data_IF_084915673077
#
_entry.id   IF_084915673077
#
_cell.length_a   1.000
_cell.length_b   1.000
_cell.length_c   1.000
_cell.angle_alpha   90.00
_cell.angle_beta   90.00
_cell.angle_gamma   90.00
#
_symmetry.space_group_name_H-M   'P 1'
#
loop_
_entity.id
_entity.type
_entity.pdbx_description
1 polymer ?
#
# COMPACT_ATOMS: atom_id res chain seq x y z
N UNK A 1 46.24 17.46 -2.57
CA UNK A 1 45.65 15.91 -2.86
C UNK A 1 44.28 15.85 -2.49
N UNK A 2 43.37 16.26 -3.39
CA UNK A 2 42.07 16.63 -2.94
C UNK A 2 41.64 14.93 -3.22
N UNK A 3 41.86 14.15 -2.56
CA UNK A 3 41.05 12.22 -3.08
C UNK A 3 40.21 12.01 -1.47
N UNK A 4 40.46 12.75 -0.49
CA UNK A 4 39.95 12.54 0.80
C UNK A 4 38.28 12.83 1.27
N UNK A 5 38.26 14.20 0.18
CA UNK A 5 36.93 14.74 0.19
C UNK A 5 35.82 14.12 -1.20
N UNK A 6 36.12 13.52 -1.78
CA UNK A 6 35.86 12.66 -2.52
C UNK A 6 34.73 11.11 -1.93
N UNK A 7 35.28 10.75 -1.07
CA UNK A 7 34.81 9.66 -0.37
C UNK A 7 33.60 10.19 1.00
N UNK A 8 33.23 11.32 1.20
CA UNK A 8 32.15 12.00 2.05
C UNK A 8 30.66 11.89 1.36
N UNK A 9 31.16 12.78 -0.27
CA UNK A 9 30.21 13.89 -0.80
C UNK A 9 29.70 11.78 -2.05
N UNK A 10 29.51 10.65 -1.49
CA UNK A 10 29.87 10.00 -2.27
C UNK A 10 28.16 9.95 -2.97
N UNK A 11 27.69 10.19 -4.30
CA UNK A 11 26.55 10.32 -5.10
C UNK A 11 26.33 8.71 -5.19
N UNK A 12 26.50 7.58 -4.94
CA UNK A 12 26.60 6.21 -5.16
C UNK A 12 25.54 5.53 -4.02
N UNK A 13 25.07 5.80 -3.29
CA UNK A 13 23.60 5.02 -2.78
C UNK A 13 22.69 5.90 -3.57
N UNK A 14 22.43 4.86 -4.12
CA UNK A 14 20.58 5.64 -5.23
C UNK A 14 19.99 6.07 -3.84
N UNK A 15 19.77 7.13 -4.25
CA UNK A 15 18.51 8.10 -3.14
C UNK A 15 17.86 6.73 -2.33
N UNK A 16 17.68 6.25 -1.78
CA UNK A 16 16.94 5.90 -0.92
C UNK A 16 15.30 6.86 -0.88
N UNK A 17 14.50 6.09 -1.99
CA UNK A 17 13.13 6.53 -2.68
C UNK A 17 12.50 5.18 -2.33
N UNK A 18 10.91 5.49 -2.66
CA UNK A 18 10.24 4.45 -2.02
C UNK A 18 10.33 3.18 -2.69
N UNK A 19 10.77 2.99 -4.18
CA UNK A 19 10.75 1.87 -4.81
C UNK A 19 12.14 1.30 -4.54
N UNK A 20 13.17 1.56 -4.07
CA UNK A 20 14.21 0.70 -3.97
C UNK A 20 14.11 0.22 -2.51
N UNK A 21 13.09 1.06 -1.16
CA UNK A 21 13.14 0.49 -0.49
C UNK A 21 12.27 -0.45 -0.04
N UNK A 22 11.15 -0.36 -0.65
CA UNK A 22 10.03 -1.46 -0.78
C UNK A 22 10.71 -2.40 -1.84
N UNK A 23 11.36 -2.48 -2.79
CA UNK A 23 12.12 -3.43 -3.41
C UNK A 23 13.09 -4.71 -2.35
N UNK A 24 13.71 -3.89 -1.65
CA UNK A 24 14.14 -4.84 -0.24
C UNK A 24 13.61 -4.95 0.58
N UNK A 25 12.03 -4.64 0.57
CA UNK A 25 11.42 -5.09 1.90
C UNK A 25 10.87 -6.52 1.62
N UNK A 26 10.70 -6.55 0.09
CA UNK A 26 10.04 -7.64 -0.86
C UNK A 26 11.25 -8.46 -0.73
N UNK A 27 12.71 -8.55 -0.98
CA UNK A 27 13.73 -9.55 -0.83
C UNK A 27 13.87 -9.59 0.62
N UNK A 28 13.58 -9.07 1.73
CA UNK A 28 14.34 -9.37 2.70
C UNK A 28 12.48 -10.30 3.56
N UNK A 29 11.16 -10.18 2.78
CA UNK A 29 10.17 -11.23 2.97
C UNK A 29 10.46 -12.52 2.70
N UNK A 30 10.89 -12.79 1.15
CA UNK A 30 11.36 -13.57 0.82
C UNK A 30 12.18 -14.28 1.13
N UNK A 31 13.31 -14.02 1.94
CA UNK A 31 14.19 -14.30 2.76
C UNK A 31 13.97 -15.13 4.32
N UNK A 32 12.72 -14.50 4.35
CA UNK A 32 12.11 -14.80 5.65
C UNK A 32 12.42 -14.24 6.76
N UNK A 33 12.97 -12.99 6.33
CA UNK A 33 13.53 -11.86 7.56
C UNK A 33 12.16 -11.10 7.70
N UNK A 34 10.75 -11.58 7.74
CA UNK A 34 9.49 -10.57 8.12
C UNK A 34 9.74 -9.42 8.80
N UNK A 35 9.99 -9.38 10.31
CA UNK A 35 10.73 -7.93 10.76
C UNK A 35 11.53 -7.22 10.52
N UNK A 36 12.61 -7.29 9.73
CA UNK A 36 13.35 -6.45 8.65
C UNK A 36 12.79 -6.21 7.74
N UNK A 37 11.74 -6.75 7.06
CA UNK A 37 11.17 -5.99 5.92
C UNK A 37 10.29 -5.23 6.25
N UNK A 38 9.00 -5.52 7.64
CA UNK A 38 8.29 -4.57 7.99
C UNK A 38 9.16 -3.28 8.54
N UNK A 39 10.33 -3.44 8.99
CA UNK A 39 10.81 -1.94 9.21
C UNK A 39 11.31 -1.53 8.04
N UNK A 40 11.51 -1.74 6.85
CA UNK A 40 11.49 -1.31 5.53
C UNK A 40 10.52 -0.15 5.00
N UNK A 41 9.56 -1.86 4.48
CA UNK A 41 8.10 -1.05 4.49
C UNK A 41 8.01 -0.18 5.13
N UNK A 42 7.72 0.11 6.27
CA UNK A 42 7.35 1.61 7.18
C UNK A 42 8.29 2.83 6.75
N UNK A 43 9.62 2.24 6.99
CA UNK A 43 10.08 3.39 6.44
C UNK A 43 10.05 3.90 4.69
N UNK A 44 9.87 3.40 4.09
CA UNK A 44 9.04 3.77 2.76
C UNK A 44 8.28 4.42 2.80
N UNK A 45 6.89 3.35 3.36
CA UNK A 45 5.76 4.80 3.08
C UNK A 45 6.34 6.19 4.11
N UNK A 46 6.65 6.68 4.84
CA UNK A 46 6.46 7.49 5.52
C UNK A 46 7.94 8.63 4.55
N UNK A 47 8.53 8.29 3.46
CA UNK A 47 9.05 8.83 2.35
C UNK A 47 8.04 10.03 1.55
N UNK A 48 8.51 11.40 1.55
CA UNK A 48 8.04 12.21 0.84
C UNK A 48 7.26 12.19 -0.61
N UNK A 49 8.07 11.03 -1.65
CA UNK A 49 7.88 10.03 -2.91
C UNK A 49 6.88 9.33 -2.52
N UNK A 50 6.71 9.03 -1.79
CA UNK A 50 5.90 7.93 -1.39
C UNK A 50 4.02 8.01 -2.46
N UNK A 51 4.20 8.00 -3.42
CA UNK A 51 3.02 8.11 -4.21
C UNK A 51 1.71 7.79 -3.92
N UNK A 52 0.68 7.71 -3.61
CA UNK A 52 -0.42 6.70 -3.69
C UNK A 52 -1.25 5.48 -4.36
N UNK A 53 -0.28 5.22 -5.29
CA UNK A 53 -0.62 4.11 -6.17
C UNK A 53 0.52 3.65 -5.96
N UNK A 54 1.56 3.91 -5.31
CA UNK A 54 2.85 3.24 -5.14
C UNK A 54 2.87 2.48 -3.62
N UNK A 55 1.90 2.71 -2.85
CA UNK A 55 1.58 2.39 -1.77
C UNK A 55 0.30 1.99 -1.55
N UNK A 56 -0.58 1.95 -2.19
CA UNK A 56 -1.38 1.07 -2.55
C UNK A 56 -1.15 -0.54 -2.94
N UNK A 57 -0.45 -0.47 -3.83
CA UNK A 57 0.16 -1.80 -4.92
C UNK A 57 0.87 -2.36 -3.42
N UNK A 58 1.90 -1.85 -2.92
CA UNK A 58 2.53 -2.54 -1.32
C UNK A 58 1.43 -2.93 -0.73
N UNK A 59 0.49 -2.00 -0.26
CA UNK A 59 -0.40 -3.08 0.29
C UNK A 59 -1.24 -4.18 -0.03
N UNK A 60 -1.29 -4.38 -1.11
CA UNK A 60 -1.79 -5.17 -2.40
C UNK A 60 -1.04 -6.52 -2.23
N UNK A 61 0.17 -6.67 -2.32
CA UNK A 61 1.43 -7.39 -2.21
C UNK A 61 1.34 -7.95 -0.90
N UNK A 62 1.16 -7.48 0.64
CA UNK A 62 0.73 -7.91 1.59
C UNK A 62 -0.24 -8.72 1.81
N UNK A 63 -1.07 -8.08 0.87
CA UNK A 63 -2.73 -8.75 1.53
C UNK A 63 -2.18 -10.08 0.39
N UNK A 64 -1.82 -10.38 -0.41
CA UNK A 64 -1.13 -11.55 -0.95
C UNK A 64 -0.21 -12.53 -0.35
N UNK A 65 0.64 -11.95 0.38
CA UNK A 65 1.56 -12.22 1.11
C UNK A 65 0.81 -12.75 2.69
N UNK A 66 -0.58 -12.94 2.95
CA UNK A 66 -1.40 -12.52 4.01
C UNK A 66 -0.86 -12.31 5.48
N UNK A 67 -0.14 -10.86 5.28
CA UNK A 67 -0.22 -10.30 6.29
C UNK A 67 -0.75 -9.24 6.04
N UNK A 68 -2.24 -9.36 6.58
CA UNK A 68 -3.26 -8.74 6.66
C UNK A 68 -3.09 -7.54 7.52
N UNK A 69 -3.00 -7.44 8.37
CA UNK A 69 -2.52 -6.30 9.62
C UNK A 69 -1.72 -4.99 9.21
N UNK A 70 -0.45 -5.88 8.57
CA UNK A 70 0.80 -4.58 7.79
C UNK A 70 -0.27 -3.92 6.59
N UNK A 71 -0.82 -4.65 6.20
CA UNK A 71 -1.59 -4.06 4.89
C UNK A 71 -2.86 -3.16 5.71
N UNK A 72 -3.26 -3.42 6.33
CA UNK A 72 -4.26 -2.32 6.78
C UNK A 72 -3.07 -1.16 7.35
N UNK A 73 -2.49 -1.18 7.80
CA UNK A 73 -1.43 0.11 8.57
C UNK A 73 -0.82 1.02 7.26
N UNK A 74 -0.73 0.04 6.28
CA UNK A 74 -0.13 0.76 5.07
C UNK A 74 -1.10 1.83 4.44
N UNK A 75 -2.40 1.02 4.03
CA UNK A 75 -3.36 2.02 3.92
C UNK A 75 -4.02 2.78 4.55
N UNK A 76 -4.14 2.98 6.18
CA UNK A 76 -3.88 3.66 7.11
C UNK A 76 -3.12 4.72 6.75
N UNK A 77 -1.62 4.56 6.16
CA UNK A 77 -0.80 5.55 5.91
C UNK A 77 -0.90 6.36 4.93
N UNK A 78 -1.39 5.41 3.75
CA UNK A 78 -1.60 5.82 2.65
C UNK A 78 -3.10 7.22 2.91
N UNK A 79 -4.15 6.35 3.85
CA UNK A 79 -5.28 7.82 3.77
C UNK A 79 -5.03 8.77 4.63
N UNK A 80 -3.76 8.91 5.77
CA UNK A 80 -3.41 10.03 6.16
C UNK A 80 -2.30 11.02 5.21
N UNK A 81 -1.62 10.33 4.45
CA UNK A 81 -1.09 11.17 3.66
C UNK A 81 -1.75 11.76 2.18
N UNK A 82 -2.64 10.79 1.71
CA UNK A 82 -2.97 11.32 0.28
C UNK A 82 -5.27 11.08 0.60
N UNK A 83 -5.63 12.02 1.34
CA UNK A 83 -7.14 11.96 1.73
C UNK A 83 -7.89 12.03 0.76
N UNK A 84 -9.12 11.60 0.60
CA UNK A 84 -9.91 12.15 0.17
C UNK A 84 -9.40 11.22 -1.24
N UNK A 85 -9.02 10.27 -1.86
CA UNK A 85 -8.48 9.49 -2.65
C UNK A 85 -9.58 8.12 -3.27
N UNK A 86 -9.93 8.02 -4.44
CA UNK A 86 -11.05 6.47 -4.27
C UNK A 86 -9.78 5.18 -4.33
N UNK A 87 -8.76 5.29 -4.89
CA UNK A 87 -7.97 4.01 -4.47
C UNK A 87 -7.25 3.92 -3.04
N UNK A 88 -7.37 5.24 -1.92
CA UNK A 88 -7.18 4.66 -0.82
C UNK A 88 -8.34 3.81 0.14
N UNK A 89 -9.46 4.55 -0.35
CA UNK A 89 -11.05 3.97 0.31
C UNK A 89 -10.82 2.82 -0.36
N UNK A 90 -10.42 2.45 -1.38
CA UNK A 90 -10.61 0.77 -1.76
C UNK A 90 -9.25 0.00 -1.79
N UNK A 91 -8.28 0.84 -0.63
CA UNK A 91 -6.77 0.05 -0.45
C UNK A 91 -7.83 -0.33 1.00
N UNK A 92 -7.98 0.69 1.40
CA UNK A 92 -8.97 -0.02 3.17
C UNK A 92 -10.49 -1.14 2.51
N UNK A 93 -10.97 -0.55 1.73
CA UNK A 93 -11.83 -1.66 1.54
C UNK A 93 -11.44 -3.33 1.62
N UNK A 94 -10.11 -3.14 0.22
CA UNK A 94 -9.13 -4.79 0.37
C UNK A 94 -9.13 -5.02 1.44
N UNK A 95 -8.19 -4.37 2.35
CA UNK A 95 -7.82 -4.98 3.44
C UNK A 95 -8.55 -5.09 4.28
N UNK A 96 -9.72 -4.77 4.73
CA UNK A 96 -10.93 -5.30 5.41
C UNK A 96 -11.31 -6.53 5.30
N UNK A 97 -11.36 -6.56 3.57
CA UNK A 97 -11.85 -7.69 3.15
C UNK A 97 -11.57 -8.96 3.57
N UNK A 98 -9.26 -8.84 3.59
CA UNK A 98 -9.05 -9.75 3.55
C UNK A 98 -9.00 -10.16 5.17
N UNK A 99 -9.13 -9.59 6.07
CA UNK A 99 -9.35 -9.72 7.59
C UNK A 99 -11.11 -10.51 8.22
N UNK A 100 -11.38 -10.28 6.56
CA UNK A 100 -13.05 -11.27 6.51
C UNK A 100 -14.21 -10.29 7.41
N UNK A 101 -13.66 -8.53 7.57
CA UNK A 101 -14.71 -7.92 7.88
C UNK A 101 -15.33 -7.26 7.35
N UNK A 102 -16.05 -7.78 6.53
CA UNK A 102 -17.04 -7.31 5.39
C UNK A 102 -17.79 -6.22 4.98
N UNK A 103 -18.29 -6.03 6.69
CA UNK A 103 -19.18 -4.87 7.04
C UNK A 103 -18.32 -3.16 6.53
N UNK A 104 -17.00 -3.66 7.00
CA UNK A 104 -16.22 -2.46 7.25
C UNK A 104 -15.45 -2.38 5.54
N UNK A 105 -15.14 -3.33 5.24
CA UNK A 105 -14.98 -3.53 3.83
C UNK A 105 -15.87 -2.36 2.66
N UNK A 106 -17.10 -3.33 2.86
CA UNK A 106 -18.31 -2.15 2.13
C UNK A 106 -18.49 -0.87 2.58
N UNK A 107 -18.30 -0.61 3.40
CA UNK A 107 -18.46 1.11 4.32
C UNK A 107 -17.50 1.58 3.18
N UNK A 108 -15.95 1.41 3.18
CA UNK A 108 -14.94 1.96 2.65
C UNK A 108 -14.72 1.76 0.73
N UNK A 109 -15.93 0.75 0.28
CA UNK A 109 -15.82 0.27 -0.90
C UNK A 109 -17.10 1.35 -1.41
N UNK A 110 -17.89 1.90 -0.72
CA UNK A 110 -19.25 2.89 -1.09
C UNK A 110 -18.38 4.23 -1.10
N UNK A 111 -17.43 4.46 -0.37
CA UNK A 111 -16.70 6.06 -0.11
C UNK A 111 -15.90 5.83 -1.65
N UNK A 112 -15.21 5.05 -1.98
CA UNK A 112 -14.31 4.92 -3.04
C UNK A 112 -14.84 5.39 -4.41
N UNK A 113 -16.70 4.65 -4.69
CA UNK A 113 -17.43 4.19 -5.58
C UNK A 113 -17.92 5.87 -5.93
N UNK A 114 -18.26 6.89 -4.60
CA UNK A 114 -18.27 8.31 -4.78
C UNK A 114 -17.27 9.12 -4.84
N UNK A 115 -16.07 8.51 -5.07
CA UNK A 115 -15.04 9.36 -5.56
C UNK A 115 -14.11 8.57 -6.75
N UNK A 116 -14.79 7.78 -7.51
CA UNK A 116 -14.89 7.21 -8.55
C UNK A 116 -14.53 8.31 -9.77
N UNK A 117 -13.46 8.22 -10.88
CA UNK A 117 -13.17 9.56 -11.45
C UNK A 117 -13.74 9.66 -13.07
N UNK A 118 -14.34 8.54 -12.83
CA UNK A 118 -14.83 7.56 -14.46
C UNK A 118 -16.32 6.76 -14.06
N UNK A 119 -17.09 6.10 -15.02
CA UNK A 119 -17.99 5.11 -14.84
C UNK A 119 -17.30 3.87 -14.88
N UNK A 120 -16.47 3.49 -15.89
CA UNK A 120 -15.93 2.28 -15.90
C UNK A 120 -15.03 2.02 -14.72
N UNK A 121 -14.43 3.12 -13.86
CA UNK A 121 -14.04 2.55 -12.77
C UNK A 121 -15.16 2.51 -11.37
N UNK A 122 -16.28 3.51 -11.24
CA UNK A 122 -17.21 3.03 -10.51
C UNK A 122 -18.02 1.51 -10.92
N UNK A 123 -18.20 0.81 -11.82
CA UNK A 123 -18.72 -0.01 -12.10
C UNK A 123 -17.97 -1.15 -12.09
N UNK A 124 -16.59 -1.30 -11.96
CA UNK A 124 -15.89 -2.00 -11.44
C UNK A 124 -16.01 -2.19 -9.92
N UNK A 125 -15.97 -0.93 -9.15
CA UNK A 125 -16.07 -0.91 -8.00
C UNK A 125 -17.57 -1.39 -7.07
N UNK A 126 -18.52 -0.99 -8.42
CA UNK A 126 -20.01 -1.60 -7.74
C UNK A 126 -19.57 -3.34 -7.91
N UNK A 127 -18.97 -3.80 -9.00
CA UNK A 127 -18.90 -5.65 -8.90
C UNK A 127 -17.98 -6.11 -7.56
N UNK A 128 -17.26 -5.57 -6.91
CA UNK A 128 -16.48 -5.92 -5.60
C UNK A 128 -17.66 -5.49 -4.46
N UNK A 129 -18.52 -4.61 -4.44
CA UNK A 129 -19.38 -4.27 -3.37
C UNK A 129 -20.38 -5.10 -3.41
N UNK A 130 -21.12 -5.77 -4.43
CA UNK A 130 -21.90 -7.00 -4.70
C UNK A 130 -21.42 -8.31 -4.01
N UNK A 131 -19.96 -8.23 -4.18
CA UNK A 131 -19.38 -9.34 -3.55
C UNK A 131 -19.83 -9.25 -2.33
N UNK A 132 -19.07 -8.05 -1.18
CA UNK A 132 -18.53 -7.93 -0.05
C UNK A 132 -20.35 -7.98 0.17
N UNK A 133 -21.71 -7.72 -0.60
CA UNK A 133 -22.92 -7.96 0.35
C UNK A 133 -22.99 -9.13 0.43
N UNK A 134 -22.33 -10.58 -0.19
CA UNK A 134 -22.06 -11.50 0.00
C UNK A 134 -21.70 -12.11 1.07
N UNK A 135 -20.41 -11.20 1.94
CA UNK A 135 -19.40 -11.81 2.53
C UNK A 135 -18.58 -12.42 2.14
N UNK A 136 -18.51 -12.11 0.43
CA UNK A 136 -16.61 -12.83 -0.52
C UNK A 136 -15.93 -11.91 -0.29
N UNK A 137 -14.78 -12.52 0.44
CA UNK A 137 -13.55 -11.44 -0.54
C UNK A 137 -13.45 -10.87 -1.64
N UNK A 138 -12.62 -9.92 -1.55
CA UNK A 138 -12.75 -9.03 -3.33
C UNK A 138 -11.35 -8.57 -3.26
N UNK A 139 -10.29 -9.67 -2.74
CA UNK A 139 -8.87 -10.12 -2.81
C UNK A 139 -8.36 -11.11 -3.92
#
# INVERSE_FOLDING_TARGET
LEWADLAINNPFFGQSNFTTLSAKGNVLMAMGKADEAKAIYKSAIDLPDAGVFQVHQLGRIMIGQGEHDLALEIFEKNMEKHPNTWPVDFGMARAYSAKGEYKKALKHAKIAVERAPNEPNKNVLLGFIEQLKKGEDIN
#
